data_IF_754345129682
#
_entry.id   IF_754345129682
#
_cell.length_a   1.000
_cell.length_b   1.000
_cell.length_c   1.000
_cell.angle_alpha   90.00
_cell.angle_beta   90.00
_cell.angle_gamma   90.00
#
_symmetry.space_group_name_H-M   'P 1'
#
loop_
_entity.id
_entity.type
_entity.pdbx_description
1 polymer ?
#
# COMPACT_ATOMS: atom_id res chain seq x y z
N UNK A 1 21.15 2.85 21.44
CA UNK A 1 21.30 1.94 23.48
C UNK A 1 20.20 2.79 23.96
N UNK A 2 19.35 3.68 23.45
CA UNK A 2 17.79 4.58 23.78
C UNK A 2 16.71 3.33 24.29
N UNK A 3 16.74 2.68 22.96
CA UNK A 3 15.38 2.09 23.16
C UNK A 3 14.36 1.26 24.16
N UNK A 4 15.56 0.48 24.79
CA UNK A 4 14.42 -0.54 26.27
C UNK A 4 14.48 0.52 26.99
N UNK A 5 15.24 1.44 27.50
CA UNK A 5 14.90 2.52 28.49
C UNK A 5 13.57 3.35 28.18
N UNK A 6 13.62 3.64 26.57
CA UNK A 6 11.96 4.22 26.40
C UNK A 6 11.13 3.50 26.15
N UNK A 7 11.31 2.35 25.94
CA UNK A 7 10.26 1.02 25.71
C UNK A 7 9.46 0.96 27.54
N UNK A 8 10.28 0.72 28.56
CA UNK A 8 9.98 0.90 29.98
C UNK A 8 9.40 2.15 30.31
N UNK A 9 10.24 3.37 30.32
CA UNK A 9 9.44 4.36 30.48
C UNK A 9 7.87 4.66 29.70
N UNK A 10 7.71 3.96 28.90
CA UNK A 10 6.32 4.33 28.50
C UNK A 10 5.05 3.55 28.70
N UNK A 11 5.77 2.08 29.63
CA UNK A 11 5.02 1.12 30.07
C UNK A 11 4.99 -0.01 29.32
N UNK A 12 5.85 0.10 28.32
CA UNK A 12 6.11 -1.74 27.52
C UNK A 12 6.50 -2.62 28.49
N UNK A 13 6.43 -3.99 28.28
CA UNK A 13 6.60 -4.88 28.74
C UNK A 13 8.12 -5.46 27.65
N UNK A 14 9.43 -5.32 27.99
CA UNK A 14 10.53 -5.93 27.81
C UNK A 14 10.86 -7.52 27.98
N UNK A 15 10.06 -7.94 29.61
CA UNK A 15 10.90 -9.30 29.75
C UNK A 15 10.18 -10.05 29.33
N UNK A 16 10.57 -11.74 30.13
CA UNK A 16 10.14 -13.19 29.61
C UNK A 16 8.91 -13.40 30.84
N UNK A 17 7.68 -14.04 30.69
CA UNK A 17 7.46 -14.69 29.39
C UNK A 17 7.23 -14.22 27.70
N UNK A 18 7.40 -14.48 27.07
CA UNK A 18 6.88 -13.77 25.60
C UNK A 18 5.19 -13.60 25.71
N UNK A 19 4.28 -12.73 24.98
CA UNK A 19 3.14 -12.74 24.94
C UNK A 19 2.51 -14.25 23.94
N UNK A 20 1.53 -14.56 24.49
CA UNK A 20 0.85 -15.64 22.95
C UNK A 20 0.26 -14.60 22.08
N UNK A 21 0.14 -15.58 20.94
CA UNK A 21 -0.53 -14.83 19.82
C UNK A 21 -1.88 -14.70 20.01
N UNK A 22 -2.87 -15.54 20.69
CA UNK A 22 -3.90 -14.70 21.61
C UNK A 22 -4.17 -13.72 21.91
N UNK A 23 -3.02 -12.94 22.77
CA UNK A 23 -2.60 -11.58 23.28
C UNK A 23 -2.34 -10.65 22.09
N UNK A 24 -1.59 -11.13 21.45
CA UNK A 24 -0.80 -9.99 20.33
C UNK A 24 -1.88 -9.77 19.14
N UNK A 25 -2.98 -10.71 18.65
CA UNK A 25 -3.46 -10.54 17.50
C UNK A 25 -4.22 -9.65 17.71
N UNK A 26 -5.45 -9.51 18.88
CA UNK A 26 -6.42 -8.26 19.06
C UNK A 26 -5.48 -7.07 19.26
N UNK A 27 -4.13 -6.92 19.73
CA UNK A 27 -3.79 -5.72 19.86
C UNK A 27 -3.09 -5.25 18.42
N UNK A 28 -2.75 -6.19 17.72
CA UNK A 28 -1.54 -5.76 16.11
C UNK A 28 -2.98 -5.22 15.28
N UNK A 29 -4.47 -5.91 15.57
CA UNK A 29 -5.37 -5.65 14.89
C UNK A 29 -5.86 -4.22 15.32
N UNK A 30 -5.94 -3.70 16.69
CA UNK A 30 -6.56 -2.68 17.46
C UNK A 30 -5.47 -1.16 16.51
N UNK A 31 -4.19 -1.65 16.23
CA UNK A 31 -2.90 -1.14 16.16
C UNK A 31 -3.11 0.19 14.67
N UNK A 32 -3.52 -1.39 13.92
CA UNK A 32 -3.85 -1.50 12.15
C UNK A 32 -5.26 -0.63 12.06
N UNK A 33 -6.06 -0.69 12.84
CA UNK A 33 -7.15 0.24 12.55
C UNK A 33 -6.84 2.14 12.97
N UNK A 34 -6.35 2.04 14.33
CA UNK A 34 -6.00 3.35 14.71
C UNK A 34 -4.91 3.98 13.76
N UNK A 35 -3.83 3.20 13.04
CA UNK A 35 -2.51 4.07 12.23
C UNK A 35 -3.18 3.97 11.11
N UNK A 36 -4.10 3.51 10.44
CA UNK A 36 -4.81 3.35 9.08
C UNK A 36 -6.03 4.36 8.88
N UNK A 37 -6.58 5.42 10.75
CA UNK A 37 -7.36 6.34 10.16
C UNK A 37 -6.39 7.18 10.43
N UNK A 38 -5.43 7.41 11.13
CA UNK A 38 -4.32 8.48 11.42
C UNK A 38 -3.38 8.73 10.17
N UNK A 39 -3.50 7.39 9.41
CA UNK A 39 -2.72 7.84 7.92
C UNK A 39 -3.38 8.17 7.06
N UNK A 40 -4.84 7.70 6.54
CA UNK A 40 -5.78 8.38 6.16
C UNK A 40 -5.95 9.78 5.76
N UNK A 41 -5.99 10.41 7.48
CA UNK A 41 -6.47 11.95 7.28
C UNK A 41 -4.95 12.51 7.28
N UNK A 42 -3.66 12.48 7.46
CA UNK A 42 -2.17 13.25 7.35
C UNK A 42 -1.96 12.90 5.63
N UNK A 43 -2.20 11.85 4.97
CA UNK A 43 -1.96 11.66 3.70
C UNK A 43 -2.72 12.80 2.90
N UNK A 44 -4.23 12.28 3.81
CA UNK A 44 -5.35 13.29 2.60
C UNK A 44 -4.49 14.93 3.16
N UNK A 45 -4.12 15.81 4.08
CA UNK A 45 -3.85 16.86 4.47
C UNK A 45 -2.26 16.62 3.57
N UNK A 46 -1.21 15.89 3.61
CA UNK A 46 -0.51 16.35 2.94
C UNK A 46 -0.53 15.98 1.49
N UNK A 47 -1.68 15.95 1.02
CA UNK A 47 -2.18 16.49 -0.57
C UNK A 47 -2.90 18.08 -0.65
N UNK A 48 -2.59 18.40 0.60
CA UNK A 48 -3.23 19.84 0.66
C UNK A 48 -1.89 20.92 -0.29
N UNK A 49 -2.30 21.54 -1.36
CA UNK A 49 -1.00 22.16 -2.04
C UNK A 49 0.12 22.27 -1.33
N UNK A 50 0.41 23.78 -0.13
CA UNK A 50 1.01 23.78 0.03
C UNK A 50 1.89 22.71 1.17
N UNK A 51 1.66 22.16 1.76
CA UNK A 51 1.91 20.73 2.05
C UNK A 51 2.69 20.09 1.18
N UNK A 52 1.71 19.10 0.23
CA UNK A 52 2.10 18.88 -1.59
C UNK A 52 3.49 19.32 -1.62
N UNK A 53 3.22 20.59 -2.09
CA UNK A 53 4.58 21.10 -2.78
C UNK A 53 5.68 20.87 -1.47
N UNK A 54 5.45 21.15 -0.68
CA UNK A 54 6.94 21.33 0.40
C UNK A 54 7.04 19.75 0.89
N UNK A 55 6.68 19.11 0.83
CA UNK A 55 6.83 17.54 1.56
C UNK A 55 5.98 16.85 0.93
N UNK A 56 5.55 16.32 0.42
CA UNK A 56 4.84 15.39 0.03
C UNK A 56 5.22 14.82 -1.73
N UNK A 57 5.14 15.48 -2.34
CA UNK A 57 6.42 15.87 -3.72
C UNK A 57 6.95 15.07 -3.64
N UNK A 58 8.12 14.62 -2.68
CA UNK A 58 9.35 13.73 -2.66
C UNK A 58 8.77 12.74 -2.52
N UNK A 59 7.84 12.08 -1.66
CA UNK A 59 7.33 10.62 -2.16
C UNK A 59 6.79 10.39 -3.53
N UNK A 60 5.96 11.61 -3.91
CA UNK A 60 5.11 11.28 -5.71
C UNK A 60 6.52 11.56 -6.63
N UNK A 61 7.52 11.21 -6.34
CA UNK A 61 8.90 11.73 -7.32
C UNK A 61 8.79 10.61 -8.53
N UNK A 62 8.44 9.23 -8.15
CA UNK A 62 7.96 8.07 -8.92
C UNK A 62 6.53 7.52 -8.99
N UNK A 63 6.02 8.03 -9.96
CA UNK A 63 4.95 7.92 -10.58
C UNK A 63 4.10 6.31 -11.16
N UNK A 64 5.37 5.63 -11.21
CA UNK A 64 5.41 4.62 -10.73
C UNK A 64 6.22 3.84 -9.66
N UNK A 65 5.13 3.91 -8.42
CA UNK A 65 6.53 2.89 -7.46
C UNK A 65 7.04 2.08 -7.14
N UNK A 66 7.90 1.93 -6.42
CA UNK A 66 8.63 0.45 -6.06
C UNK A 66 8.31 0.49 -4.64
N UNK A 67 8.47 -1.01 -4.44
CA UNK A 67 8.23 -1.60 -3.17
C UNK A 67 10.01 -1.20 -2.45
N UNK A 68 11.08 -1.20 -2.85
CA UNK A 68 12.10 -0.31 -2.67
C UNK A 68 12.28 1.20 -2.18
N UNK A 69 11.23 1.89 -3.09
CA UNK A 69 11.03 3.18 -2.68
C UNK A 69 10.38 3.74 -2.04
N UNK A 70 9.43 2.93 -1.02
CA UNK A 70 8.12 3.08 -0.49
C UNK A 70 8.16 3.95 0.53
N UNK A 71 9.56 4.37 1.16
CA UNK A 71 9.55 5.17 2.51
C UNK A 71 10.53 5.94 1.90
N UNK A 72 10.42 6.04 0.66
CA UNK A 72 11.51 7.59 0.05
C UNK A 72 10.59 8.70 0.05
N UNK A 73 10.57 9.53 0.99
CA UNK A 73 9.92 10.64 1.56
C UNK A 73 10.71 12.12 2.36
N UNK A 74 10.23 12.86 2.15
CA UNK A 74 10.14 13.81 2.99
C UNK A 74 10.27 13.93 4.18
N UNK A 75 12.07 13.41 5.34
CA UNK A 75 11.99 13.03 6.58
C UNK A 75 10.82 13.92 7.52
N UNK A 76 10.04 15.12 7.42
CA UNK A 76 8.84 15.50 7.64
C UNK A 76 7.84 14.40 7.85
N UNK A 77 7.34 14.00 6.82
CA UNK A 77 6.49 13.16 6.02
C UNK A 77 6.82 11.80 7.17
N UNK A 78 7.70 11.25 6.82
CA UNK A 78 8.52 10.13 7.60
C UNK A 78 8.39 10.02 9.54
N UNK A 79 8.56 11.48 9.66
CA UNK A 79 8.27 11.66 11.34
C UNK A 79 6.60 11.60 11.77
N UNK A 80 6.03 12.18 10.92
CA UNK A 80 4.52 12.32 11.28
C UNK A 80 4.02 10.47 10.70
N UNK A 81 4.45 10.33 9.72
CA UNK A 81 3.83 8.80 9.76
C UNK A 81 4.76 7.18 10.48
N UNK A 82 5.63 7.85 11.17
CA UNK A 82 6.39 6.58 12.44
C UNK A 82 5.54 6.96 13.43
N UNK A 83 5.32 8.51 13.77
CA UNK A 83 4.36 8.96 14.83
C UNK A 83 3.01 8.13 15.12
N UNK A 84 2.24 8.68 13.66
CA UNK A 84 1.15 7.12 13.51
C UNK A 84 1.09 5.83 13.57
N UNK A 85 2.72 5.31 13.35
CA UNK A 85 2.63 3.87 13.46
C UNK A 85 2.75 3.66 15.03
N UNK A 86 3.45 4.54 15.91
CA UNK A 86 3.35 4.68 17.57
C UNK A 86 2.18 4.84 18.22
N UNK A 87 0.87 5.44 17.44
CA UNK A 87 -0.17 5.93 18.07
C UNK A 87 -0.58 4.75 18.62
N UNK A 88 -0.83 3.90 17.96
CA UNK A 88 -2.08 2.72 18.42
C UNK A 88 -1.08 1.95 19.19
N UNK A 89 0.22 1.03 19.59
CA UNK A 89 0.87 0.73 20.47
C UNK A 89 0.90 1.79 21.72
N UNK A 90 1.02 3.02 21.95
CA UNK A 90 1.00 4.03 22.74
C UNK A 90 -0.47 4.31 23.79
N UNK A 91 -1.16 4.76 23.06
CA UNK A 91 -2.38 4.48 23.23
C UNK A 91 -3.09 3.05 23.52
N UNK A 92 -2.90 2.08 23.65
CA UNK A 92 -3.58 1.05 24.32
C UNK A 92 -2.46 0.97 25.29
N UNK A 93 -1.53 1.38 25.65
CA UNK A 93 -0.88 0.79 26.53
C UNK A 93 -0.99 1.84 27.31
N UNK A 94 -1.49 2.78 27.15
CA UNK A 94 -1.88 4.30 28.44
C UNK A 94 -3.27 3.74 28.89
N UNK A 95 -4.16 3.17 27.95
CA UNK A 95 -5.55 2.77 27.92
C UNK A 95 -5.66 1.25 28.80
N UNK A 96 -4.92 0.34 28.40
CA UNK A 96 -5.18 -0.90 28.70
C UNK A 96 -3.88 -1.34 29.67
N UNK A 97 -2.33 -1.06 29.47
CA UNK A 97 -1.62 -1.62 29.78
C UNK A 97 -1.23 -2.77 28.85
N UNK A 98 0.00 -3.62 29.33
CA UNK A 98 0.50 -5.08 28.77
C UNK A 98 0.80 -5.06 27.03
N UNK A 99 1.54 -3.93 26.51
CA UNK A 99 2.07 -3.95 25.20
C UNK A 99 3.25 -4.24 25.37
N UNK A 100 3.78 -5.22 24.78
CA UNK A 100 5.16 -6.09 24.82
C UNK A 100 5.55 -5.66 23.92
N UNK A 101 6.96 -5.20 24.00
CA UNK A 101 7.47 -5.23 22.72
C UNK A 101 8.00 -5.90 21.56
N UNK A 102 7.84 -7.05 21.89
CA UNK A 102 7.53 -8.25 20.67
C UNK A 102 6.52 -8.18 19.45
N UNK A 103 4.89 -7.65 20.79
CA UNK A 103 3.94 -7.28 19.73
C UNK A 103 4.16 -6.39 19.18
N UNK A 104 4.56 -4.83 19.20
CA UNK A 104 4.89 -3.85 18.59
C UNK A 104 6.04 -4.16 17.56
N UNK A 105 7.20 -5.02 17.74
CA UNK A 105 8.04 -5.60 16.44
C UNK A 105 7.72 -6.48 15.88
N UNK A 106 6.09 -7.15 15.66
CA UNK A 106 5.35 -8.03 14.78
C UNK A 106 4.38 -6.80 14.30
N UNK A 107 3.60 -6.00 15.11
CA UNK A 107 3.31 -5.15 14.11
C UNK A 107 3.49 -4.02 13.15
N UNK A 108 5.08 -3.55 13.49
CA UNK A 108 5.62 -2.74 12.53
C UNK A 108 6.42 -3.62 11.33
N UNK A 109 6.60 -4.73 11.66
CA UNK A 109 6.49 -5.76 10.45
C UNK A 109 5.80 -5.82 9.69
N UNK A 110 4.47 -6.35 10.31
CA UNK A 110 3.41 -6.79 9.53
C UNK A 110 2.65 -5.47 8.34
N UNK A 111 3.25 -3.93 9.41
CA UNK A 111 3.18 -2.50 8.51
C UNK A 111 3.92 -2.29 7.55
N UNK A 112 5.27 -2.45 7.48
CA UNK A 112 6.12 -2.46 6.67
C UNK A 112 6.13 -3.26 4.93
N UNK A 113 5.58 -4.36 5.74
CA UNK A 113 5.01 -5.77 4.49
C UNK A 113 3.98 -5.01 3.48
N UNK A 114 2.86 -4.46 4.73
CA UNK A 114 1.67 -3.94 3.86
C UNK A 114 1.94 -2.76 2.92
N UNK A 115 3.05 -1.75 3.47
CA UNK A 115 3.46 -0.43 2.99
C UNK A 115 4.08 -1.06 1.74
N UNK A 116 5.18 -2.16 1.72
CA UNK A 116 5.86 -2.59 0.95
C UNK A 116 4.59 -2.74 -0.54
N UNK A 117 3.94 -3.73 -0.27
CA UNK A 117 3.08 -4.58 -1.14
C UNK A 117 2.43 -3.30 -1.24
N UNK A 118 1.43 -2.20 -1.63
CA UNK A 118 0.86 -1.55 -1.48
C UNK A 118 1.81 -0.61 -2.69
N UNK A 119 3.13 -0.15 -2.50
CA UNK A 119 3.85 0.49 -3.14
C UNK A 119 4.92 -0.64 -4.57
N UNK A 120 4.82 -1.67 -4.42
CA UNK A 120 5.06 -3.14 -5.24
C UNK A 120 5.00 -2.59 -6.60
N UNK A 121 4.30 -2.26 -6.91
CA UNK A 121 3.42 -2.84 -8.62
C UNK A 121 3.23 -3.38 -8.80
N UNK A 122 3.00 -4.78 -8.05
CA UNK A 122 2.88 -6.24 -8.01
C UNK A 122 0.90 -6.62 -8.01
N UNK A 123 0.26 -7.38 -8.67
CA UNK A 123 -0.13 -7.65 -7.56
C UNK A 123 -0.14 -9.29 -7.64
N UNK A 124 0.40 -9.22 -6.10
CA UNK A 124 0.86 -10.61 -5.21
C UNK A 124 -0.24 -11.74 -4.67
N UNK A 125 -0.10 -13.15 -5.58
CA UNK A 125 -0.88 -13.91 -5.39
C UNK A 125 -1.27 -14.40 -4.15
N UNK A 126 -0.71 -14.08 -2.62
CA UNK A 126 -0.66 -14.16 -1.34
C UNK A 126 -1.43 -12.97 -0.58
N UNK A 127 -1.51 -11.74 -1.39
CA UNK A 127 -1.89 -10.43 -1.16
C UNK A 127 -3.08 -10.47 0.07
N UNK A 128 -3.44 -9.90 0.85
CA UNK A 128 -4.51 -9.90 2.04
C UNK A 128 -5.52 -9.63 1.36
N UNK A 129 -5.46 -8.72 0.22
CA UNK A 129 -6.97 -8.52 -0.87
C UNK A 129 -7.85 -9.38 -1.48
N UNK A 130 -7.73 -10.72 -1.74
CA UNK A 130 -7.77 -11.53 -1.64
C UNK A 130 -8.54 -12.26 -0.80
N UNK A 131 -8.65 -12.52 0.60
CA UNK A 131 -9.04 -12.75 1.78
C UNK A 131 -9.96 -11.60 2.03
N UNK A 132 -9.79 -10.47 2.02
CA UNK A 132 -10.26 -9.60 2.93
C UNK A 132 -10.25 -8.23 1.69
N UNK A 133 -11.71 -8.17 0.78
CA UNK A 133 -11.86 -7.08 -0.35
C UNK A 133 -11.44 -5.50 0.27
N UNK A 134 -11.61 -5.32 1.48
CA UNK A 134 -11.58 -4.13 2.13
C UNK A 134 -9.86 -4.20 2.32
N UNK A 135 -8.95 -4.76 2.01
CA UNK A 135 -7.54 -4.16 1.98
C UNK A 135 -7.36 -3.39 0.51
N UNK A 136 -6.16 -2.46 0.82
CA UNK A 136 -5.58 -1.98 0.02
C UNK A 136 -4.47 -2.70 -1.15
N UNK A 137 -4.64 -2.82 -2.11
CA UNK A 137 -3.29 -3.09 -3.41
C UNK A 137 -2.76 -2.95 -3.65
N UNK A 138 -1.74 -2.95 -4.56
CA UNK A 138 -1.04 -2.37 -5.50
C UNK A 138 -1.31 -1.32 -6.01
N UNK A 139 -2.96 -1.98 -6.93
CA UNK A 139 -3.21 -1.04 -8.20
C UNK A 139 -4.49 -0.10 -7.18
N UNK A 140 -4.52 -0.01 -6.17
CA UNK A 140 -5.23 1.26 -5.42
C UNK A 140 -4.31 2.19 -4.74
N UNK A 141 -2.83 2.18 -4.60
CA UNK A 141 -2.04 3.26 -4.43
C UNK A 141 -1.64 3.91 -5.86
N UNK A 142 -1.33 2.78 -6.72
CA UNK A 142 -0.54 3.15 -8.37
C UNK A 142 -1.75 4.31 -8.47
N UNK A 143 -3.35 3.55 -8.27
CA UNK A 143 -3.91 4.94 -9.13
C UNK A 143 -3.71 6.10 -8.40
N UNK A 144 -3.65 5.82 -7.24
CA UNK A 144 -3.58 7.46 -6.28
C UNK A 144 -1.79 7.79 -6.91
N UNK A 145 -1.04 7.66 -7.40
CA UNK A 145 0.39 8.10 -7.78
C UNK A 145 -0.12 8.43 -9.01
N UNK A 146 -1.29 7.93 -10.11
CA UNK A 146 -1.50 8.13 -11.06
C UNK A 146 -2.22 9.81 -10.92
N UNK A 147 -3.45 9.67 -9.73
CA UNK A 147 -4.12 10.84 -10.16
C UNK A 147 -4.18 12.02 -8.99
N UNK A 148 -3.34 11.81 -8.05
CA UNK A 148 -2.90 12.61 -6.82
C UNK A 148 -3.82 12.82 -5.91
N UNK A 149 -5.38 13.04 -6.42
CA UNK A 149 -6.43 13.75 -5.60
C UNK A 149 -7.42 12.50 -4.68
N UNK A 150 -7.29 11.82 -4.96
CA UNK A 150 -8.11 10.38 -4.40
C UNK A 150 -6.88 9.28 -3.80
N UNK A 151 -7.84 8.23 -3.25
CA UNK A 151 -7.29 6.89 -2.75
C UNK A 151 -6.16 7.19 -1.58
N UNK A 152 -6.48 7.69 -0.33
CA UNK A 152 -5.73 8.29 0.44
C UNK A 152 -5.28 6.91 1.68
N UNK A 153 -6.18 6.02 1.46
CA UNK A 153 -5.71 5.24 2.77
C UNK A 153 -4.69 4.13 2.47
N UNK A 154 -4.09 4.11 3.47
CA UNK A 154 -2.83 2.95 3.58
C UNK A 154 -3.47 1.37 3.30
N UNK A 155 -3.80 0.57 4.53
CA UNK A 155 -4.38 -0.51 4.31
C UNK A 155 -5.61 -0.97 4.19
N UNK A 156 -6.25 0.21 4.80
CA UNK A 156 -7.86 -0.53 4.68
C UNK A 156 -8.83 0.86 3.67
N UNK A 157 -9.20 0.60 2.58
CA UNK A 157 -9.59 1.32 1.70
C UNK A 157 -11.57 1.68 2.28
N UNK A 158 -11.86 1.10 3.76
CA UNK A 158 -13.11 1.42 4.14
C UNK A 158 -12.67 3.30 4.03
N UNK A 159 -11.91 3.96 4.84
CA UNK A 159 -11.97 5.14 4.81
C UNK A 159 -12.03 6.12 3.72
N UNK A 160 -11.49 5.78 2.36
CA UNK A 160 -11.76 6.21 0.82
C UNK A 160 -13.12 6.07 0.66
N UNK A 161 -13.63 5.06 0.75
CA UNK A 161 -15.02 4.74 0.85
C UNK A 161 -15.96 5.83 1.70
N UNK A 162 -16.13 5.64 2.85
CA UNK A 162 -16.46 6.41 3.85
C UNK A 162 -16.29 7.64 3.34
N UNK A 163 -15.45 8.41 3.27
CA UNK A 163 -15.14 9.70 2.87
C UNK A 163 -15.47 10.43 1.36
N UNK A 164 -15.55 8.97 0.36
CA UNK A 164 -16.11 9.34 -1.05
C UNK A 164 -14.46 9.56 -1.97
N UNK A 165 -13.62 9.31 -1.64
CA UNK A 165 -12.02 9.69 -2.08
C UNK A 165 -11.55 8.20 -3.01
N UNK A 166 -12.29 7.16 -2.79
CA UNK A 166 -12.31 6.02 -4.18
C UNK A 166 -13.24 6.05 -5.01
N UNK A 167 -14.50 7.40 -5.15
CA UNK A 167 -14.89 7.11 -6.31
C UNK A 167 -14.72 7.10 -7.45
N UNK A 168 -13.41 7.87 -8.03
CA UNK A 168 -12.65 7.83 -9.77
C UNK A 168 -11.99 6.71 -9.92
N UNK A 169 -11.16 6.30 -8.77
CA UNK A 169 -10.58 4.73 -8.64
C UNK A 169 -11.58 3.81 -9.35
N UNK A 170 -13.09 3.22 -8.71
CA UNK A 170 -13.58 2.92 -8.89
C UNK A 170 -14.31 2.55 -10.25
N UNK A 171 -14.54 4.00 -10.92
CA UNK A 171 -14.73 4.24 -12.08
C UNK A 171 -13.79 3.90 -13.12
N UNK A 172 -12.65 3.66 -12.91
CA UNK A 172 -11.16 3.90 -13.74
C UNK A 172 -11.41 2.28 -13.75
N UNK A 173 -11.43 1.29 -12.80
CA UNK A 173 -11.19 0.27 -12.70
C UNK A 173 -12.32 -0.56 -13.38
N UNK A 174 -13.46 -0.35 -13.26
CA UNK A 174 -14.65 -0.64 -14.19
C UNK A 174 -14.51 -0.29 -15.47
N UNK A 175 -13.84 0.73 -15.87
CA UNK A 175 -13.82 1.26 -17.38
C UNK A 175 -12.82 0.07 -17.40
N UNK A 176 -11.67 0.05 -17.23
CA UNK A 176 -10.58 -1.21 -17.18
C UNK A 176 -11.24 -2.49 -17.93
N UNK A 177 -12.26 -2.91 -16.50
CA UNK A 177 -12.94 -4.29 -16.59
C UNK A 177 -13.47 -4.40 -17.80
N UNK A 178 -14.58 -3.47 -18.06
CA UNK A 178 -14.77 -3.56 -19.64
C UNK A 178 -14.28 -3.62 -20.80
N UNK A 179 -12.92 -2.92 -20.61
CA UNK A 179 -12.57 -2.91 -21.85
C UNK A 179 -11.69 -4.25 -22.05
N UNK A 180 -11.12 -4.72 -20.99
CA UNK A 180 -10.68 -6.10 -21.18
C UNK A 180 -11.82 -7.08 -21.41
N UNK A 181 -13.16 -6.98 -21.33
CA UNK A 181 -14.09 -7.88 -21.32
C UNK A 181 -14.62 -7.64 -22.93
N UNK A 182 -14.26 -6.73 -23.62
CA UNK A 182 -14.44 -5.94 -24.91
C UNK A 182 -13.80 -6.30 -25.67
N UNK A 183 -12.24 -6.27 -25.18
CA UNK A 183 -11.05 -7.42 -26.12
C UNK A 183 -11.60 -8.72 -27.06
N UNK A 184 -11.85 -9.05 -27.79
CA UNK A 184 -12.18 -10.66 -28.20
C UNK A 184 -10.90 -11.01 -27.40
N UNK A 185 -11.12 -12.58 -27.46
CA UNK A 185 -10.28 -13.42 -26.43
C UNK A 185 -9.12 -14.07 -27.50
N UNK A 186 -9.16 -13.02 -28.84
CA UNK A 186 -8.50 -13.39 -30.04
C UNK A 186 -7.49 -12.20 -30.96
N UNK A 187 -6.19 -12.19 -30.27
CA UNK A 187 -5.53 -11.50 -31.42
C UNK A 187 -3.72 -12.19 -31.28
N UNK A 188 -3.55 -12.91 -30.18
CA UNK A 188 -2.01 -13.44 -30.31
C UNK A 188 -1.88 -14.12 -31.04
N UNK A 189 -2.76 -14.94 -31.60
CA UNK A 189 -2.88 -16.08 -32.89
C UNK A 189 -2.76 -15.53 -34.11
N UNK A 190 -3.61 -14.52 -34.21
CA UNK A 190 -4.34 -13.86 -35.21
C UNK A 190 -2.73 -12.39 -35.74
N UNK A 191 -2.46 -12.06 -34.74
CA UNK A 191 -1.13 -11.28 -35.05
C UNK A 191 0.01 -12.07 -35.59
N UNK A 192 0.36 -13.22 -34.77
CA UNK A 192 1.20 -13.99 -34.99
C UNK A 192 1.02 -14.95 -36.22
N UNK A 193 0.02 -15.07 -36.73
CA UNK A 193 -0.11 -15.92 -38.25
C UNK A 193 -0.36 -14.07 -39.32
N UNK A 194 -0.54 -13.55 -38.89
CA UNK A 194 -0.07 -12.03 -39.80
C UNK A 194 1.29 -12.14 -39.98
N UNK A 195 1.79 -12.03 -38.75
CA UNK A 195 3.23 -11.88 -38.99
C UNK A 195 3.74 -13.03 -39.51
N UNK A 196 3.61 -14.23 -39.77
CA UNK A 196 4.12 -15.35 -40.40
C UNK A 196 3.54 -15.16 -42.05
N UNK A 197 2.50 -14.33 -42.35
CA UNK A 197 2.09 -15.04 -43.87
C UNK A 197 3.23 -13.37 -44.12
N UNK A 198 3.19 -12.23 -43.12
CA UNK A 198 4.51 -11.46 -43.71
C UNK A 198 5.69 -11.36 -44.52
N UNK A 199 6.39 -12.97 -43.10
CA UNK A 199 7.69 -13.13 -43.56
C UNK A 199 7.84 -14.23 -44.45
N UNK A 200 6.91 -15.08 -45.00
CA UNK A 200 6.73 -15.81 -45.96
C UNK A 200 6.49 -14.91 -47.27
N UNK A 201 5.88 -14.05 -47.72
CA UNK A 201 5.78 -12.97 -48.43
C UNK A 201 7.05 -12.40 -49.01
N UNK A 202 7.83 -12.05 -47.81
CA UNK A 202 9.06 -11.06 -48.37
C UNK A 202 10.09 -12.80 -48.56
N UNK A 203 10.10 -13.87 -47.96
CA UNK A 203 11.07 -14.98 -48.80
C UNK A 203 10.67 -14.93 -50.05
N UNK A 204 9.56 -15.42 -50.06
CA UNK A 204 8.89 -15.57 -51.74
C UNK A 204 9.32 -14.06 -52.78
N UNK A 205 9.33 -13.02 -52.36
CA UNK A 205 10.01 -12.01 -53.06
C UNK A 205 11.41 -12.31 -53.06
N UNK A 206 11.70 -12.48 -52.15
CA UNK A 206 13.56 -12.70 -52.55
C UNK A 206 14.06 -14.25 -53.30
N UNK A 207 13.48 -15.09 -53.03
CA UNK A 207 13.43 -16.37 -54.09
C UNK A 207 13.22 -16.06 -55.43
N UNK A 208 13.06 -14.99 -55.87
CA UNK A 208 12.65 -14.60 -57.37
C UNK A 208 14.01 -13.65 -58.09
N UNK A 209 15.17 -13.56 -57.44
CA UNK A 209 16.01 -12.74 -57.61
C UNK A 209 17.08 -14.23 -57.79
#
# INVERSE_FOLDING_TARGET
MLFLPIANFVGFNTSVPFPSFSSMIPQILCFFVIEDFYHYWMHRLFHWGPLYKAIHKVHHEFTAPSGIATEYAHPLETLVFVFGVMLGPLLFCYCFGNVHVISMFFWITFKLCQSVEAHSGYDIPFSISYFFPLWANSDHHDYHHMAFVNNFASSFIIWDRLFGTDTKYQNYRNKRLHSKKELPEVDLIEAFNLKIKKIIKTIENISKF
#
